data_IF_396853587340
#
_entry.id   IF_396853587340
#
_cell.length_a   1.000
_cell.length_b   1.000
_cell.length_c   1.000
_cell.angle_alpha   90.00
_cell.angle_beta   90.00
_cell.angle_gamma   90.00
#
_symmetry.space_group_name_H-M   'P 1'
#
loop_
_entity.id
_entity.type
_entity.pdbx_description
1 polymer ?
#
# COMPACT_ATOMS: atom_id res chain seq x y z
N UNK A 1 -34.01 -0.18 -62.74
CA UNK A 1 -32.74 -0.35 -62.87
C UNK A 1 -30.96 0.35 -62.63
N UNK A 2 -30.77 0.69 -61.45
CA UNK A 2 -29.92 1.54 -61.12
C UNK A 2 -28.57 0.88 -60.72
N UNK A 3 -27.60 1.36 -61.84
CA UNK A 3 -25.90 0.84 -61.95
C UNK A 3 -25.52 1.69 -61.10
N UNK A 4 -24.93 0.88 -60.19
CA UNK A 4 -23.52 1.14 -59.57
C UNK A 4 -22.27 1.92 -59.85
N UNK A 5 -22.37 2.76 -60.29
CA UNK A 5 -20.63 3.42 -60.45
C UNK A 5 -19.50 3.09 -59.27
N UNK A 6 -19.12 1.86 -59.87
CA UNK A 6 -17.76 1.85 -59.16
C UNK A 6 -16.77 2.82 -58.79
N UNK A 7 -16.61 3.82 -57.90
CA UNK A 7 -15.77 5.20 -58.50
C UNK A 7 -14.17 4.29 -57.54
N UNK A 8 -13.24 4.03 -58.28
CA UNK A 8 -12.15 3.60 -57.96
C UNK A 8 -11.23 4.75 -57.65
N UNK A 9 -11.62 4.65 -56.25
CA UNK A 9 -10.65 5.45 -55.53
C UNK A 9 -9.30 4.56 -55.75
N UNK A 10 -8.23 5.34 -56.36
CA UNK A 10 -6.93 5.86 -56.55
C UNK A 10 -5.71 6.26 -55.04
N UNK A 11 -5.50 4.95 -54.36
CA UNK A 11 -5.02 4.98 -52.86
C UNK A 11 -3.52 5.58 -53.21
N UNK A 12 -3.76 7.08 -53.13
CA UNK A 12 -2.74 7.94 -53.06
C UNK A 12 -1.74 7.10 -51.64
N UNK A 13 -0.34 6.48 -52.06
CA UNK A 13 0.58 6.07 -50.98
C UNK A 13 1.31 7.43 -50.37
N UNK A 14 0.93 7.79 -49.04
CA UNK A 14 1.67 8.83 -48.33
C UNK A 14 3.64 8.25 -48.77
N UNK A 15 3.55 9.57 -49.10
CA UNK A 15 5.36 9.73 -49.45
C UNK A 15 6.38 10.62 -48.26
N UNK A 16 5.61 11.26 -47.27
CA UNK A 16 6.24 12.20 -46.23
C UNK A 16 5.24 11.32 -44.91
N UNK A 17 6.10 11.69 -43.77
CA UNK A 17 5.72 11.47 -42.52
C UNK A 17 4.51 12.21 -41.92
N UNK A 18 2.97 11.97 -41.73
CA UNK A 18 2.17 12.63 -41.60
C UNK A 18 2.52 13.45 -40.22
N UNK A 19 3.43 13.10 -39.21
CA UNK A 19 3.63 13.95 -37.82
C UNK A 19 5.01 14.98 -38.76
N UNK A 20 5.92 14.75 -38.75
CA UNK A 20 7.09 15.20 -39.24
C UNK A 20 7.65 15.59 -40.65
N UNK A 21 6.56 15.13 -41.81
CA UNK A 21 7.31 15.72 -42.56
C UNK A 21 8.17 14.78 -43.70
N UNK A 22 8.86 14.16 -42.80
CA UNK A 22 9.97 13.74 -43.33
C UNK A 22 9.99 12.58 -44.18
N UNK A 23 10.80 12.38 -45.82
CA UNK A 23 10.23 11.29 -46.06
C UNK A 23 10.31 9.66 -46.05
N UNK A 24 9.13 9.13 -45.95
CA UNK A 24 8.55 7.51 -45.93
C UNK A 24 9.85 6.91 -46.99
N UNK A 25 10.52 5.56 -46.07
CA UNK A 25 10.57 4.50 -46.16
C UNK A 25 9.91 3.74 -47.40
N UNK A 26 10.71 3.60 -48.37
CA UNK A 26 9.64 2.73 -49.47
C UNK A 26 8.64 1.49 -49.31
N UNK A 27 7.62 2.11 -49.83
CA UNK A 27 6.20 0.94 -49.50
C UNK A 27 6.63 -0.44 -50.21
N UNK A 28 6.19 -1.21 -48.87
CA UNK A 28 6.53 -2.45 -49.11
C UNK A 28 5.28 -3.24 -50.23
N UNK A 29 5.63 -4.37 -51.25
CA UNK A 29 4.84 -4.55 -51.92
C UNK A 29 3.39 -5.05 -51.84
N UNK A 30 3.12 -5.61 -50.50
CA UNK A 30 2.15 -6.01 -49.67
C UNK A 30 1.61 -5.40 -48.40
N UNK A 31 0.74 -5.49 -47.65
CA UNK A 31 0.33 -4.89 -46.12
C UNK A 31 -0.25 -3.45 -46.11
N UNK A 32 -0.17 -2.95 -45.42
CA UNK A 32 -0.94 -1.54 -45.39
C UNK A 32 0.48 -0.52 -45.55
N UNK A 33 0.14 0.94 -46.00
CA UNK A 33 1.37 1.53 -46.64
C UNK A 33 1.72 2.22 -44.81
N UNK A 34 3.16 2.54 -44.85
CA UNK A 34 3.16 2.95 -43.80
C UNK A 34 3.18 4.75 -43.96
N UNK A 35 2.79 5.35 -42.89
CA UNK A 35 2.28 6.22 -42.23
C UNK A 35 3.11 7.22 -41.59
N UNK A 36 3.94 6.57 -40.77
CA UNK A 36 5.29 7.61 -39.92
C UNK A 36 6.30 6.78 -40.25
N UNK A 37 6.94 7.93 -40.55
CA UNK A 37 9.27 7.54 -40.43
C UNK A 37 9.41 6.36 -39.38
N UNK A 38 9.05 6.55 -38.32
CA UNK A 38 9.67 5.61 -37.12
C UNK A 38 8.66 5.64 -36.08
N UNK A 39 9.16 4.73 -35.69
CA UNK A 39 8.01 4.21 -33.72
C UNK A 39 8.52 5.12 -33.29
N UNK A 40 9.13 6.59 -33.46
CA UNK A 40 8.88 7.50 -32.42
C UNK A 40 7.83 8.71 -33.11
N UNK A 41 7.83 8.67 -34.30
CA UNK A 41 6.64 9.75 -34.75
C UNK A 41 5.70 8.72 -34.50
N UNK A 42 5.49 7.41 -34.34
CA UNK A 42 4.27 6.99 -34.34
C UNK A 42 3.72 6.91 -32.93
N UNK A 43 4.67 6.64 -32.09
CA UNK A 43 3.97 7.04 -30.52
C UNK A 43 3.74 8.23 -30.18
N UNK A 44 4.43 9.38 -30.42
CA UNK A 44 4.19 10.68 -30.61
C UNK A 44 3.17 11.04 -30.96
N UNK A 45 2.49 10.41 -32.49
CA UNK A 45 1.37 10.61 -32.95
C UNK A 45 -0.17 10.22 -32.17
N UNK A 46 0.53 9.03 -31.30
CA UNK A 46 -1.14 8.24 -30.26
C UNK A 46 -0.86 9.30 -29.47
N UNK A 47 0.06 9.50 -28.78
CA UNK A 47 0.46 10.33 -27.88
C UNK A 47 -0.40 11.80 -27.67
N UNK A 48 -0.58 12.12 -28.84
CA UNK A 48 -1.24 13.22 -29.26
C UNK A 48 -2.68 13.00 -29.30
N UNK A 49 -2.96 12.25 -29.71
CA UNK A 49 -4.28 12.13 -29.80
C UNK A 49 -5.13 11.52 -28.38
N UNK A 50 -3.84 11.29 -27.72
CA UNK A 50 -4.38 10.33 -25.89
C UNK A 50 -4.14 11.78 -24.94
N UNK A 51 -3.29 13.40 -25.55
CA UNK A 51 -3.53 14.19 -24.72
C UNK A 51 -4.85 14.94 -25.01
N UNK A 52 -5.69 14.84 -26.41
CA UNK A 52 -6.52 15.42 -26.73
C UNK A 52 -7.67 14.92 -26.14
N UNK A 53 -7.84 13.99 -25.26
CA UNK A 53 -9.05 13.33 -24.59
C UNK A 53 -8.73 13.26 -23.30
N UNK A 54 -8.97 14.74 -22.50
CA UNK A 54 -9.26 14.84 -21.31
C UNK A 54 -10.10 13.84 -20.42
N UNK A 55 -10.96 13.56 -20.75
CA UNK A 55 -12.15 13.02 -20.55
C UNK A 55 -11.88 11.78 -19.82
N UNK A 56 -10.69 11.00 -19.74
CA UNK A 56 -10.11 9.45 -19.59
C UNK A 56 -9.51 9.61 -18.43
N UNK A 57 -9.34 10.81 -18.03
CA UNK A 57 -8.59 10.62 -16.41
C UNK A 57 -8.94 11.12 -15.19
N UNK A 58 -9.20 10.62 -14.17
CA UNK A 58 -9.55 11.02 -12.68
C UNK A 58 -8.32 11.10 -12.08
N UNK A 59 -7.25 11.48 -12.00
CA UNK A 59 -5.99 11.55 -11.08
C UNK A 59 -6.37 11.75 -9.94
N UNK A 60 -6.75 11.07 -8.63
CA UNK A 60 -6.61 11.71 -7.83
C UNK A 60 -5.06 11.15 -7.43
N UNK A 61 -4.19 12.50 -7.05
CA UNK A 61 -3.00 12.13 -6.42
C UNK A 61 -3.02 11.90 -5.51
N UNK A 62 -2.88 10.73 -4.65
CA UNK A 62 -2.07 10.63 -3.15
C UNK A 62 -1.17 10.44 -3.05
N UNK A 63 -0.55 11.51 -2.19
CA UNK A 63 0.58 10.52 -1.84
C UNK A 63 1.10 9.68 -1.49
N UNK A 64 2.29 9.12 -2.30
CA UNK A 64 2.72 7.52 -1.79
C UNK A 64 3.95 7.67 -1.25
N UNK A 65 4.15 7.62 0.22
CA UNK A 65 4.86 7.59 1.03
C UNK A 65 5.16 5.91 0.49
N UNK A 66 6.35 5.70 0.27
CA UNK A 66 6.99 4.34 0.55
C UNK A 66 7.36 4.03 1.77
N UNK A 67 6.28 3.19 2.35
CA UNK A 67 6.56 2.07 3.54
C UNK A 67 7.21 1.06 3.13
N UNK A 68 8.47 0.42 3.23
CA UNK A 68 8.71 -1.12 3.47
C UNK A 68 7.51 -1.88 4.05
N UNK A 69 7.06 -3.39 3.10
CA UNK A 69 6.31 -3.99 3.56
C UNK A 69 6.61 -4.80 4.83
N UNK A 70 7.04 -4.14 5.80
CA UNK A 70 6.63 -4.96 7.22
C UNK A 70 5.33 -5.89 7.23
N UNK A 71 4.89 -6.69 6.77
CA UNK A 71 3.26 -7.39 7.40
C UNK A 71 2.70 -6.92 8.73
N UNK A 72 2.69 -5.77 8.80
CA UNK A 72 1.93 -5.06 9.98
C UNK A 72 0.60 -5.61 10.20
N UNK A 73 0.01 -6.74 10.95
CA UNK A 73 -0.85 -7.00 10.46
C UNK A 73 -2.35 -5.89 10.81
N UNK A 74 -2.92 -5.89 10.19
CA UNK A 74 -3.73 -4.89 9.78
C UNK A 74 -5.24 -4.85 10.46
N UNK A 75 -5.35 -5.33 12.57
CA UNK A 75 -6.11 -5.19 12.81
C UNK A 75 -6.46 -4.25 13.47
N UNK A 76 -7.61 -3.98 12.76
CA UNK A 76 -8.91 -3.39 13.51
C UNK A 76 -8.41 -1.71 14.35
N UNK A 77 -8.90 -0.82 13.60
CA UNK A 77 -9.36 0.53 13.96
C UNK A 77 -10.80 1.13 13.34
N UNK A 78 -11.47 0.26 13.50
CA UNK A 78 -12.94 -0.23 13.12
C UNK A 78 -13.48 -0.24 14.90
N UNK A 79 -13.51 1.47 15.46
CA UNK A 79 -13.76 1.71 16.40
C UNK A 79 -14.40 0.79 17.65
N UNK A 80 -13.06 -0.24 17.83
CA UNK A 80 -12.97 -1.14 18.89
C UNK A 80 -13.07 -0.43 20.42
N UNK A 81 -13.74 -0.81 20.81
CA UNK A 81 -13.98 -0.27 22.77
C UNK A 81 -13.05 -0.83 22.91
N UNK A 82 -12.13 -0.16 23.66
CA UNK A 82 -10.73 -0.67 24.54
C UNK A 82 -10.87 -1.18 25.75
N UNK A 83 -12.36 -1.61 26.70
CA UNK A 83 -12.88 -2.21 26.92
C UNK A 83 -12.56 -3.83 26.86
N UNK A 84 -12.80 -3.57 25.69
CA UNK A 84 -13.63 -5.24 24.86
C UNK A 84 -12.22 -5.71 24.45
N UNK A 85 -11.62 -4.66 23.93
CA UNK A 85 -9.72 -5.19 23.64
C UNK A 85 -9.19 -5.45 24.98
N UNK A 86 -9.37 -5.12 26.12
CA UNK A 86 -8.50 -5.18 27.53
C UNK A 86 -9.20 -6.61 27.66
N UNK A 87 -10.43 -6.89 28.04
CA UNK A 87 -11.20 -7.99 28.00
C UNK A 87 -10.52 -9.34 27.43
N UNK A 88 -10.57 -9.36 25.94
CA UNK A 88 -9.58 -10.42 24.98
C UNK A 88 -8.44 -10.73 25.83
N UNK A 89 -7.52 -9.03 25.59
CA UNK A 89 -6.07 -9.39 26.34
C UNK A 89 -6.29 -10.17 27.53
N UNK A 90 -6.75 -9.95 28.64
CA UNK A 90 -7.21 -10.46 29.50
C UNK A 90 -7.61 -12.02 29.73
N UNK A 91 -8.34 -12.39 29.09
CA UNK A 91 -8.88 -14.01 28.66
C UNK A 91 -7.89 -14.54 27.75
N UNK A 92 -6.87 -13.69 27.80
CA UNK A 92 -5.71 -15.22 26.88
C UNK A 92 -4.20 -14.71 27.42
N UNK A 93 -3.65 -15.80 28.14
CA UNK A 93 -2.61 -16.13 28.50
C UNK A 93 -1.45 -15.59 27.46
N UNK A 94 -1.20 -16.09 26.10
CA UNK A 94 -0.35 -15.41 25.22
C UNK A 94 -0.30 -14.11 25.27
N UNK A 95 -1.62 -13.27 24.84
CA UNK A 95 -1.41 -11.48 24.88
C UNK A 95 -1.41 -11.17 26.23
N UNK A 96 -1.32 -11.68 27.20
CA UNK A 96 -0.67 -11.19 28.46
C UNK A 96 0.72 -11.21 28.28
N UNK A 97 1.66 -12.40 28.34
CA UNK A 97 2.49 -12.56 28.01
C UNK A 97 3.24 -11.71 26.98
N UNK A 98 2.73 -11.35 25.79
CA UNK A 98 3.73 -10.41 25.10
C UNK A 98 3.05 -9.23 25.26
N UNK A 99 2.27 -8.72 25.98
CA UNK A 99 2.54 -7.36 26.84
C UNK A 99 3.46 -7.58 27.91
N UNK A 100 3.76 -8.47 28.60
CA UNK A 100 4.67 -7.98 29.83
C UNK A 100 6.05 -8.03 29.25
N UNK A 101 6.02 -8.80 28.08
CA UNK A 101 7.63 -9.32 26.85
C UNK A 101 7.55 -7.58 26.49
N UNK A 102 7.00 -6.52 26.07
CA UNK A 102 6.65 -5.47 25.64
C UNK A 102 7.16 -4.75 26.60
N UNK A 103 6.78 -4.61 27.84
CA UNK A 103 7.08 -3.67 28.98
C UNK A 103 8.43 -4.35 29.59
N UNK A 104 8.82 -5.37 29.77
CA UNK A 104 10.51 -5.50 29.69
C UNK A 104 11.25 -4.92 28.32
N UNK A 105 10.99 -4.81 27.87
CA UNK A 105 11.86 -3.91 26.26
C UNK A 105 11.73 -2.68 26.64
N UNK A 106 10.67 -2.11 27.16
CA UNK A 106 10.63 -0.58 27.80
C UNK A 106 11.24 -0.33 29.03
N UNK A 107 11.35 -1.51 29.88
CA UNK A 107 12.35 -1.69 30.97
C UNK A 107 13.98 -1.58 30.43
N UNK A 108 14.23 -1.98 29.34
CA UNK A 108 15.48 -2.43 28.90
C UNK A 108 16.34 -1.29 28.40
N UNK A 109 15.11 -0.41 27.38
CA UNK A 109 15.51 0.86 26.99
C UNK A 109 15.63 1.98 27.67
N UNK A 110 14.97 1.92 28.74
CA UNK A 110 15.00 3.18 29.89
C UNK A 110 13.82 4.25 29.74
N UNK A 111 13.02 3.56 28.55
CA UNK A 111 11.97 4.28 29.06
C UNK A 111 10.76 4.56 29.55
N UNK A 112 10.05 3.12 29.96
CA UNK A 112 9.84 3.04 31.60
C UNK A 112 9.75 3.82 32.55
N UNK A 113 10.89 4.34 32.73
CA UNK A 113 11.63 5.33 33.86
C UNK A 113 12.08 6.56 33.59
N UNK A 114 12.10 6.87 32.38
CA UNK A 114 12.52 8.09 31.98
C UNK A 114 11.58 9.08 31.58
N UNK A 115 10.60 8.48 31.21
CA UNK A 115 8.95 8.99 30.38
C UNK A 115 8.20 9.06 31.48
N UNK A 116 7.71 10.06 32.13
CA UNK A 116 6.50 10.56 33.46
C UNK A 116 5.47 9.66 33.07
N UNK A 117 5.16 9.44 31.63
CA UNK A 117 3.46 9.24 31.47
C UNK A 117 3.54 7.84 31.53
N UNK A 118 4.75 7.15 31.97
CA UNK A 118 4.91 5.49 32.45
C UNK A 118 4.41 6.00 33.83
N UNK A 119 4.41 6.40 35.06
CA UNK A 119 4.51 6.45 36.16
C UNK A 119 3.30 5.50 36.58
N UNK A 120 1.86 5.55 36.29
CA UNK A 120 1.09 4.94 36.25
C UNK A 120 1.23 3.92 36.24
N UNK A 121 1.93 3.21 35.41
CA UNK A 121 1.73 1.89 34.60
C UNK A 121 3.14 1.25 35.93
N UNK A 122 4.12 1.78 36.03
CA UNK A 122 5.04 1.54 37.05
C UNK A 122 4.38 1.38 38.36
N UNK A 123 3.51 2.14 39.31
CA UNK A 123 3.03 1.87 40.12
C UNK A 123 2.49 0.36 39.95
N UNK A 124 1.35 0.00 39.14
CA UNK A 124 0.46 -0.66 38.56
C UNK A 124 1.15 -2.18 38.97
N UNK A 125 2.47 -1.94 38.08
CA UNK A 125 3.28 -3.32 38.37
C UNK A 125 3.88 -3.91 39.23
N UNK A 126 4.11 -2.52 40.12
CA UNK A 126 4.92 -2.81 41.89
C UNK A 126 3.70 -3.26 42.51
N UNK A 127 2.60 -3.04 42.66
CA UNK A 127 1.53 -3.50 43.40
C UNK A 127 0.97 -4.95 42.56
N UNK A 128 1.45 -5.28 41.61
CA UNK A 128 0.96 -6.94 41.24
C UNK A 128 2.29 -7.14 41.58
N UNK A 129 3.18 -7.34 41.48
CA UNK A 129 4.74 -7.49 41.93
C UNK A 129 4.20 -8.17 43.64
N UNK A 130 4.13 -7.11 44.14
CA UNK A 130 3.70 -7.15 45.93
C UNK A 130 2.77 -8.24 45.89
N UNK A 131 1.45 -8.65 45.18
CA UNK A 131 0.43 -9.12 45.76
C UNK A 131 0.95 -10.99 44.99
N UNK A 132 1.75 -10.87 44.24
CA UNK A 132 2.36 -11.90 43.75
C UNK A 132 3.35 -12.83 44.78
N UNK A 133 3.95 -11.97 45.45
CA UNK A 133 5.06 -12.52 46.42
C UNK A 133 4.13 -13.06 47.87
N UNK A 134 2.88 -11.95 47.94
CA UNK A 134 2.27 -12.44 49.07
C UNK A 134 1.55 -13.34 49.44
N UNK A 135 0.80 -13.58 47.77
CA UNK A 135 0.36 -15.04 47.85
C UNK A 135 1.31 -16.63 47.49
N UNK A 136 2.79 -16.30 47.03
CA UNK A 136 3.53 -17.08 47.09
C UNK A 136 4.12 -17.58 48.25
N UNK A 137 3.98 -16.27 49.02
CA UNK A 137 4.22 -16.51 50.94
C UNK A 137 3.24 -17.55 51.58
N UNK A 138 2.14 -17.25 51.38
CA UNK A 138 1.27 -17.91 51.78
C UNK A 138 1.06 -18.73 51.23
N UNK A 139 1.10 -19.50 49.93
CA UNK A 139 1.22 -20.76 49.59
C UNK A 139 2.25 -21.29 50.22
N UNK A 140 3.34 -21.10 50.59
CA UNK A 140 4.94 -21.89 51.03
C UNK A 140 3.91 -21.94 52.33
N UNK A 141 3.52 -21.37 53.18
CA UNK A 141 3.16 -21.49 55.02
C UNK A 141 2.25 -22.98 54.99
N UNK A 142 0.78 -22.57 53.70
CA UNK A 142 0.02 -23.49 53.60
C UNK A 142 0.58 -25.17 53.20
N UNK A 143 1.76 -24.98 52.40
CA UNK A 143 2.62 -26.51 52.23
C UNK A 143 3.32 -27.12 53.03
N UNK A 144 3.96 -26.29 54.36
CA UNK A 144 4.72 -27.00 55.40
C UNK A 144 4.31 -27.28 56.50
N UNK A 145 2.32 -27.73 56.62
CA UNK A 145 1.75 -27.77 58.10
C UNK A 145 1.12 -29.05 57.51
#
# INVERSE_FOLDING_TARGET
MSIRQKTTIRRILPTRCIRCGASLPQPAATGRPRVYCGPGCRKAAYDDRRARKPEAFQIRVVERIAVEMVETISTVDEGHDIIECLRRVCASPRAVTNVLSALNGLVRSGTLRLDGKWAPVVRAITELNRAILDVSERDRWHRRR
#
